data_IF_874825263498
#
_entry.id   IF_874825263498
#
_cell.length_a   1.000
_cell.length_b   1.000
_cell.length_c   1.000
_cell.angle_alpha   90.00
_cell.angle_beta   90.00
_cell.angle_gamma   90.00
#
_symmetry.space_group_name_H-M   'P 1'
#
loop_
_entity.id
_entity.type
_entity.pdbx_description
1 polymer ?
#
# COMPACT_ATOMS: atom_id res chain seq x y z
N UNK A 1 2.39 27.14 -2.56
CA UNK A 1 1.89 26.27 -1.55
C UNK A 1 1.35 24.60 -1.88
N UNK A 2 2.08 23.91 -1.81
CA UNK A 2 0.93 22.58 -2.22
C UNK A 2 1.21 21.74 -1.23
N UNK A 3 0.02 21.05 -0.25
CA UNK A 3 0.29 20.87 0.59
C UNK A 3 0.08 19.33 0.23
N UNK A 4 0.97 17.93 0.30
CA UNK A 4 1.53 16.53 -0.19
C UNK A 4 0.77 15.77 1.06
N UNK A 5 0.59 15.80 1.77
CA UNK A 5 -0.17 15.00 2.73
C UNK A 5 -0.90 16.01 4.09
N UNK A 6 -1.99 15.49 4.08
CA UNK A 6 -3.20 15.88 5.45
C UNK A 6 -3.90 14.82 6.25
N UNK A 7 -3.64 14.32 7.07
CA UNK A 7 -4.57 13.77 8.19
C UNK A 7 -4.47 13.61 9.53
N UNK A 8 -5.91 13.34 10.04
CA UNK A 8 -5.69 13.59 11.47
C UNK A 8 -5.97 12.15 12.23
N UNK A 9 -5.05 12.12 13.37
CA UNK A 9 -4.79 10.89 13.63
C UNK A 9 -5.00 10.81 15.46
N UNK A 10 -5.77 9.63 16.19
CA UNK A 10 -6.45 10.07 17.44
C UNK A 10 -6.38 8.74 18.28
N UNK A 11 -5.94 8.73 19.44
CA UNK A 11 -6.17 7.19 20.13
C UNK A 11 -7.20 6.67 20.13
N UNK A 12 -7.41 5.37 20.33
CA UNK A 12 -8.62 4.58 20.93
C UNK A 12 -8.29 3.49 21.88
N UNK A 13 -8.65 4.11 22.88
CA UNK A 13 -8.19 3.30 24.14
C UNK A 13 -6.70 3.26 24.25
N UNK A 14 -5.78 2.08 25.18
CA UNK A 14 -4.80 2.23 25.05
C UNK A 14 -3.87 1.82 23.89
N UNK A 15 -4.31 0.97 22.87
CA UNK A 15 -3.26 0.08 21.93
C UNK A 15 -4.10 0.57 20.62
N UNK A 16 -5.05 1.65 20.76
CA UNK A 16 -5.58 1.72 18.94
C UNK A 16 -5.58 2.54 18.39
N UNK A 17 -4.63 3.07 17.13
CA UNK A 17 -5.03 4.55 16.94
C UNK A 17 -5.67 4.06 15.30
N UNK A 18 -6.24 5.64 15.28
CA UNK A 18 -6.98 5.58 14.18
C UNK A 18 -6.63 6.61 13.28
N UNK A 19 -6.63 6.83 12.15
CA UNK A 19 -6.25 7.76 10.83
C UNK A 19 -7.40 8.31 10.28
N UNK A 20 -7.94 9.64 9.91
CA UNK A 20 -8.70 9.69 9.00
C UNK A 20 -8.19 11.20 7.89
N UNK A 21 -8.36 11.15 6.59
CA UNK A 21 -8.05 12.44 6.14
C UNK A 21 -8.59 12.60 4.67
N UNK A 22 -8.05 13.58 4.15
CA UNK A 22 -8.38 13.90 2.83
C UNK A 22 -7.30 13.54 1.98
N UNK A 23 -6.07 13.16 2.26
CA UNK A 23 -4.77 13.02 1.83
C UNK A 23 -3.63 12.22 2.88
N UNK A 24 -3.97 10.98 3.22
CA UNK A 24 -3.34 10.16 3.77
C UNK A 24 -1.98 9.24 2.83
N UNK A 25 -1.37 9.05 3.82
CA UNK A 25 -0.31 8.22 2.63
C UNK A 25 -0.35 6.90 3.50
N UNK A 26 -0.88 5.58 3.08
CA UNK A 26 -1.02 4.52 3.85
C UNK A 26 -0.29 4.02 4.53
N UNK A 27 1.37 3.72 4.08
CA UNK A 27 2.00 3.16 4.92
C UNK A 27 2.66 3.79 6.36
N UNK A 28 2.28 4.97 6.56
CA UNK A 28 2.13 5.57 7.94
C UNK A 28 1.19 4.94 8.84
N UNK A 29 0.23 4.56 8.81
CA UNK A 29 -0.74 3.53 9.19
C UNK A 29 -0.74 2.00 9.61
N UNK A 30 0.57 1.19 9.04
CA UNK A 30 0.52 0.41 9.25
C UNK A 30 1.20 -0.06 10.67
N UNK A 31 1.21 -1.27 11.15
CA UNK A 31 1.64 -1.77 12.73
C UNK A 31 2.92 -1.99 13.03
N UNK A 32 3.62 -2.20 11.96
CA UNK A 32 5.10 -2.70 11.89
C UNK A 32 5.78 -2.50 10.71
N UNK A 33 7.32 -1.79 10.76
CA UNK A 33 8.14 -1.76 9.57
C UNK A 33 8.65 -2.67 8.74
N UNK A 34 8.61 -2.49 7.77
CA UNK A 34 9.17 -3.37 7.09
C UNK A 34 10.24 -3.76 6.99
N UNK A 35 11.25 -2.47 7.01
CA UNK A 35 12.52 -2.57 6.60
C UNK A 35 13.17 -1.61 8.03
N UNK A 36 14.22 -2.10 8.47
CA UNK A 36 15.41 -1.06 9.15
C UNK A 36 16.41 -0.43 8.33
N UNK A 37 16.33 -1.05 6.85
CA UNK A 37 17.39 -0.26 5.41
C UNK A 37 16.95 0.71 5.40
N UNK A 38 17.98 1.71 5.52
CA UNK A 38 17.15 3.04 5.24
C UNK A 38 18.38 3.57 3.84
N UNK A 39 18.39 3.29 3.13
CA UNK A 39 19.60 3.64 1.35
C UNK A 39 18.74 5.01 1.55
N UNK A 40 19.71 5.42 0.58
CA UNK A 40 19.83 7.30 0.27
C UNK A 40 18.25 7.11 -0.68
N UNK A 41 18.10 6.32 -2.07
CA UNK A 41 17.06 6.13 -2.61
C UNK A 41 15.77 5.71 -2.11
N UNK A 42 14.64 6.12 -1.76
CA UNK A 42 12.98 5.91 -1.27
C UNK A 42 13.16 4.62 -1.01
N UNK A 43 12.78 4.05 -2.83
CA UNK A 43 12.37 3.27 -2.70
C UNK A 43 12.93 1.13 -2.24
N UNK A 44 14.12 1.45 -1.60
CA UNK A 44 14.59 0.37 -0.80
C UNK A 44 14.09 0.42 0.77
N UNK A 45 13.67 1.65 0.92
CA UNK A 45 13.40 1.59 2.36
C UNK A 45 12.11 0.94 2.89
N UNK A 46 11.04 0.55 1.87
CA UNK A 46 10.03 -0.15 1.81
C UNK A 46 9.97 -1.67 1.51
N UNK A 47 11.17 -2.07 1.80
CA UNK A 47 11.60 -3.45 1.90
C UNK A 47 10.92 -4.66 0.60
N UNK A 48 11.15 -4.10 -0.81
CA UNK A 48 11.00 -4.37 -1.98
C UNK A 48 9.95 -4.12 -3.20
N UNK A 49 9.36 -4.38 -3.87
CA UNK A 49 8.74 -3.87 -4.31
C UNK A 49 7.45 -3.11 -4.02
N UNK A 50 6.95 -2.29 -3.89
CA UNK A 50 5.90 -1.33 -3.17
C UNK A 50 4.64 -2.01 -3.53
N UNK A 51 4.07 -2.70 -4.42
CA UNK A 51 2.52 -3.05 -4.69
C UNK A 51 1.90 -3.92 -3.34
N UNK A 52 2.59 -4.51 -2.75
CA UNK A 52 2.53 -4.73 -1.48
C UNK A 52 2.31 -3.69 0.30
N UNK A 53 3.31 -3.17 -0.10
CA UNK A 53 3.55 -2.02 1.39
C UNK A 53 3.14 -0.87 0.51
N UNK A 54 3.01 -0.39 -0.43
CA UNK A 54 1.79 0.60 -0.98
C UNK A 54 2.62 2.07 -0.61
N UNK A 55 2.36 3.35 -1.71
CA UNK A 55 2.98 4.43 -1.36
C UNK A 55 1.39 5.25 -1.76
N UNK A 56 0.50 4.51 -1.59
CA UNK A 56 -1.26 5.14 -1.85
C UNK A 56 -1.40 6.37 -1.23
N UNK A 57 -1.67 7.62 -1.81
CA UNK A 57 -2.10 8.85 -1.09
C UNK A 57 -3.06 9.31 -1.94
N UNK A 58 -3.82 9.36 -1.08
CA UNK A 58 -5.01 9.80 -1.65
C UNK A 58 -6.55 9.88 -0.29
N UNK A 59 -7.41 10.58 -0.24
CA UNK A 59 -8.37 10.75 0.51
C UNK A 59 -8.97 8.87 1.28
N UNK A 60 -8.65 8.92 2.57
CA UNK A 60 -8.63 7.52 3.07
C UNK A 60 -9.16 7.78 4.83
N UNK A 61 -9.04 6.39 5.20
CA UNK A 61 -9.01 6.13 6.79
C UNK A 61 -8.23 4.95 7.02
N UNK A 62 -7.36 4.90 8.39
CA UNK A 62 -7.02 3.39 8.76
C UNK A 62 -6.76 3.53 10.45
N UNK A 63 -6.88 1.97 10.22
CA UNK A 63 -6.78 1.45 11.94
C UNK A 63 -5.69 0.92 11.74
N UNK A 64 -4.58 0.49 13.39
CA UNK A 64 -3.76 -0.19 13.72
C UNK A 64 -4.25 -0.37 15.47
N UNK A 65 -3.64 -1.53 15.82
CA UNK A 65 -3.91 -2.38 17.36
C UNK A 65 -2.36 -2.38 17.15
N UNK A 66 -1.92 -2.38 18.41
CA UNK A 66 -0.68 -2.61 18.55
C UNK A 66 -0.46 -2.67 20.07
N UNK A 67 -0.05 -4.32 20.71
CA UNK A 67 -0.34 -5.07 21.48
C UNK A 67 1.03 -4.75 22.39
N UNK A 68 1.13 -5.03 23.71
CA UNK A 68 2.50 -4.80 24.37
C UNK A 68 4.13 -6.06 23.88
N UNK A 69 3.20 -6.65 23.64
CA UNK A 69 3.81 -8.18 23.31
C UNK A 69 4.43 -7.54 22.01
N UNK A 70 4.28 -6.75 21.43
CA UNK A 70 4.93 -6.35 19.98
C UNK A 70 4.13 -7.15 18.72
N UNK A 71 2.83 -7.69 19.10
CA UNK A 71 2.45 -7.80 18.02
C UNK A 71 0.77 -6.47 17.66
N UNK A 72 1.02 -6.89 16.20
CA UNK A 72 0.78 -5.75 15.63
C UNK A 72 -0.28 -6.11 14.47
N UNK A 73 -1.49 -5.65 14.25
CA UNK A 73 -2.35 -5.83 12.88
C UNK A 73 -3.08 -4.12 12.83
N UNK A 74 -3.30 -3.98 11.17
CA UNK A 74 -3.36 -2.57 11.13
C UNK A 74 -4.34 -2.87 9.66
N UNK A 75 -5.15 -2.18 8.86
CA UNK A 75 -6.06 -2.26 8.59
C UNK A 75 -6.02 -0.73 7.30
N UNK A 76 -6.33 -0.34 6.42
CA UNK A 76 -6.24 1.43 5.78
C UNK A 76 -6.70 1.12 4.42
N UNK A 77 -7.19 2.11 4.05
CA UNK A 77 -8.35 1.94 2.67
C UNK A 77 -7.69 3.67 2.11
N UNK A 78 -7.46 3.25 1.02
CA UNK A 78 -6.93 5.06 0.19
C UNK A 78 -7.74 4.77 -0.91
N UNK A 79 -8.81 5.72 -1.44
CA UNK A 79 -9.26 6.47 -2.34
C UNK A 79 -9.70 7.08 -3.04
N UNK A 80 -9.59 7.47 -4.47
CA UNK A 80 -9.98 8.45 -5.45
C UNK A 80 -11.02 8.19 -6.37
N UNK A 81 -11.72 9.32 -6.57
CA UNK A 81 -12.29 9.19 -7.81
C UNK A 81 -11.66 9.49 -8.96
N UNK A 82 -12.21 8.67 -10.02
CA UNK A 82 -11.56 8.67 -11.67
C UNK A 82 -11.87 9.84 -12.32
N UNK A 83 -11.13 10.12 -12.22
CA UNK A 83 -11.22 12.17 -12.96
C UNK A 83 -11.58 11.40 -14.70
N UNK A 84 -11.15 10.72 -15.11
CA UNK A 84 -11.53 10.04 -16.47
C UNK A 84 -12.22 9.31 -17.27
N UNK A 85 -13.60 9.89 -16.33
CA UNK A 85 -13.81 9.27 -17.80
C UNK A 85 -14.62 10.44 -19.05
N UNK A 86 -12.97 10.30 -19.86
CA UNK A 86 -13.78 11.17 -21.51
C UNK A 86 -13.99 10.23 -22.72
N UNK A 87 -14.40 8.89 -22.00
CA UNK A 87 -15.30 7.76 -23.31
C UNK A 87 -16.65 7.55 -22.26
N UNK A 88 -17.49 7.51 -23.41
CA UNK A 88 -19.11 7.06 -23.46
C UNK A 88 -19.28 5.81 -23.30
N UNK A 89 -17.87 4.89 -23.02
CA UNK A 89 -17.82 3.41 -23.38
C UNK A 89 -17.75 2.54 -22.23
N UNK A 90 -17.03 2.73 -20.72
CA UNK A 90 -16.67 2.32 -20.18
C UNK A 90 -18.15 2.59 -18.95
N UNK A 91 -18.51 1.21 -18.91
CA UNK A 91 -20.12 0.90 -18.39
C UNK A 91 -20.23 1.32 -16.87
N UNK A 92 -20.75 2.42 -16.83
CA UNK A 92 -21.29 2.62 -15.44
C UNK A 92 -20.83 4.08 -14.82
N UNK A 93 -19.55 4.28 -15.40
CA UNK A 93 -18.87 5.59 -14.53
C UNK A 93 -19.58 7.11 -15.41
N UNK A 94 -20.57 7.67 -15.26
CA UNK A 94 -20.74 8.72 -15.72
C UNK A 94 -20.14 9.89 -15.46
N UNK A 95 -19.31 10.31 -16.36
CA UNK A 95 -18.37 11.88 -16.41
C UNK A 95 -19.67 12.85 -16.11
N UNK A 96 -19.82 13.60 -15.05
CA UNK A 96 -20.62 15.06 -14.62
C UNK A 96 -20.99 15.78 -15.36
N UNK A 97 -21.60 15.84 -16.25
CA UNK A 97 -22.50 16.28 -17.15
C UNK A 97 -23.91 17.20 -16.74
N UNK A 98 -24.07 15.89 -15.44
CA UNK A 98 -25.98 16.36 -15.34
C UNK A 98 -25.29 16.63 -13.90
N UNK A 99 -26.36 17.42 -12.95
CA UNK A 99 -26.42 17.38 -11.37
C UNK A 99 -26.58 16.25 -10.44
N UNK A 100 -26.91 14.88 -11.08
CA UNK A 100 -27.59 14.18 -10.63
C UNK A 100 -26.78 12.41 -10.30
N UNK A 101 -25.59 12.59 -11.34
CA UNK A 101 -24.49 11.36 -11.41
C UNK A 101 -24.24 11.13 -9.80
N UNK A 102 -24.08 10.55 -8.72
CA UNK A 102 -23.71 10.35 -7.49
C UNK A 102 -23.57 9.09 -7.07
N UNK A 103 -24.49 8.29 -7.43
CA UNK A 103 -24.73 6.68 -7.80
C UNK A 103 -23.66 5.68 -7.39
N UNK A 104 -22.28 5.97 -8.69
CA UNK A 104 -21.19 4.94 -8.28
C UNK A 104 -20.00 6.10 -7.77
N UNK A 105 -19.72 6.47 -6.90
CA UNK A 105 -18.54 7.22 -6.27
C UNK A 105 -17.76 7.05 -5.30
N UNK A 106 -18.41 5.65 -4.28
CA UNK A 106 -18.15 5.81 -2.99
C UNK A 106 -16.95 5.18 -2.95
N UNK A 107 -16.44 4.73 -2.38
CA UNK A 107 -14.96 4.03 -1.58
C UNK A 107 -15.70 2.51 -2.19
N UNK A 108 -14.75 1.76 -2.40
CA UNK A 108 -15.22 -0.04 -3.17
C UNK A 108 -16.43 0.55 -4.37
N UNK A 109 -16.61 1.32 -4.77
CA UNK A 109 -17.38 1.22 -6.14
C UNK A 109 -16.66 1.03 -7.25
N UNK A 110 -17.57 0.80 -8.47
CA UNK A 110 -17.15 0.58 -9.75
C UNK A 110 -16.09 1.82 -10.59
N UNK A 111 -16.61 3.25 -10.17
CA UNK A 111 -16.23 4.39 -10.56
C UNK A 111 -14.82 5.07 -9.54
N UNK A 112 -14.55 4.05 -8.29
CA UNK A 112 -13.53 4.54 -7.50
C UNK A 112 -12.37 3.83 -7.40
N UNK A 113 -10.74 4.50 -8.22
CA UNK A 113 -10.07 3.70 -7.42
C UNK A 113 -9.62 3.54 -6.10
N UNK A 114 -9.26 2.50 -5.25
CA UNK A 114 -9.53 1.92 -4.14
C UNK A 114 -8.10 1.11 -3.97
N UNK A 115 -7.10 1.47 -2.93
CA UNK A 115 -5.93 0.73 -2.04
C UNK A 115 -6.87 0.42 -0.75
N UNK A 116 -7.11 -0.94 -0.68
CA UNK A 116 -6.70 -1.44 1.01
C UNK A 116 -5.74 -2.34 0.69
N UNK A 117 -4.86 -1.88 2.36
CA UNK A 117 -4.02 -2.97 2.82
C UNK A 117 -4.31 -2.92 4.08
N UNK A 118 -3.92 -4.48 4.36
CA UNK A 118 -3.63 -5.00 5.27
C UNK A 118 -3.00 -5.84 6.16
N UNK A 119 -2.02 -5.52 7.51
CA UNK A 119 -0.53 -6.30 7.76
C UNK A 119 -1.34 -6.84 8.93
N UNK A 120 -0.23 -8.08 9.63
CA UNK A 120 -0.39 -8.48 10.80
C UNK A 120 1.20 -9.07 10.70
N UNK A 121 2.07 -8.22 12.35
CA UNK A 121 2.65 -8.65 11.89
C UNK A 121 3.35 -8.66 13.22
N UNK A 122 4.73 -9.15 14.01
CA UNK A 122 5.54 -8.74 15.54
C UNK A 122 6.52 -7.85 15.16
N UNK A 123 6.81 -6.84 15.97
CA UNK A 123 8.20 -6.38 16.23
C UNK A 123 9.05 -6.67 17.77
N UNK A 124 9.91 -6.70 17.54
CA UNK A 124 10.64 -7.08 18.89
C UNK A 124 11.97 -6.06 18.48
N UNK A 125 12.39 -5.75 20.19
CA UNK A 125 13.89 -4.87 19.86
C UNK A 125 14.91 -5.46 18.83
N UNK A 126 14.84 -6.60 18.69
CA UNK A 126 15.82 -7.27 17.83
C UNK A 126 15.29 -7.90 16.45
N UNK A 127 14.05 -7.79 16.15
CA UNK A 127 13.72 -8.48 15.05
C UNK A 127 12.60 -7.56 14.57
N UNK A 128 11.81 -8.15 13.37
CA UNK A 128 10.42 -8.00 13.07
C UNK A 128 10.38 -8.77 12.30
N UNK A 129 9.00 -9.61 12.01
CA UNK A 129 8.42 -10.36 10.52
C UNK A 129 6.88 -9.47 10.70
N UNK A 130 6.22 -9.71 9.21
CA UNK A 130 4.85 -9.17 8.74
C UNK A 130 4.80 -10.00 7.63
N UNK A 131 2.98 -10.03 7.58
CA UNK A 131 2.31 -10.25 6.24
C UNK A 131 1.52 -8.73 5.69
N UNK A 132 1.90 -8.70 4.19
CA UNK A 132 1.34 -8.08 4.19
C UNK A 132 -0.07 -8.35 3.26
N UNK A 133 -0.97 -8.16 2.98
CA UNK A 133 -1.89 -7.70 1.72
C UNK A 133 -2.78 -6.91 1.17
N UNK A 134 -2.08 -6.40 0.14
CA UNK A 134 -2.81 -5.26 -0.16
C UNK A 134 -3.63 -5.51 -1.25
N UNK A 135 -5.01 -5.34 -1.30
CA UNK A 135 -5.73 -5.24 -2.48
C UNK A 135 -6.10 -3.94 -3.66
N UNK A 136 -6.29 -3.95 -5.01
CA UNK A 136 -6.61 -3.01 -5.23
C UNK A 136 -7.31 -2.73 -6.68
N UNK A 137 -8.10 -2.19 -6.51
CA UNK A 137 -9.52 -2.15 -7.82
C UNK A 137 -9.36 -0.59 -8.69
N UNK A 138 -10.16 -1.16 -9.44
CA UNK A 138 -10.16 -0.17 -10.60
C UNK A 138 -8.95 0.53 -11.24
N UNK A 139 -8.08 -0.39 -11.28
CA UNK A 139 -6.53 0.64 -12.07
C UNK A 139 -6.05 1.35 -11.30
N UNK A 140 -6.38 1.10 -9.77
CA UNK A 140 -5.08 1.67 -9.10
C UNK A 140 -3.80 1.59 -9.18
N UNK A 141 -2.74 2.79 -9.23
CA UNK A 141 -1.38 2.19 -9.65
C UNK A 141 -1.14 3.40 -8.42
N UNK A 142 0.35 3.25 -7.78
CA UNK A 142 1.07 3.57 -7.04
C UNK A 142 2.25 4.43 -7.53
N UNK A 143 2.48 5.45 -8.42
CA UNK A 143 3.72 5.85 -8.70
C UNK A 143 4.93 5.48 -8.87
N UNK A 144 5.35 5.18 -7.65
CA UNK A 144 6.79 4.32 -7.76
C UNK A 144 7.23 3.29 -7.45
N UNK A 145 6.13 2.08 -7.42
CA UNK A 145 6.78 1.30 -7.50
C UNK A 145 5.83 -0.27 -8.51
N UNK A 146 5.10 1.03 -9.45
CA UNK A 146 4.60 -0.39 -10.87
C UNK A 146 5.24 -0.75 -11.66
N UNK A 147 5.75 -1.92 -11.86
CA UNK A 147 6.17 -2.32 -13.35
C UNK A 147 5.20 -1.27 -14.53
N UNK A 148 6.17 -1.50 -15.45
CA UNK A 148 5.49 -1.27 -16.86
C UNK A 148 4.47 -2.15 -17.36
N UNK A 149 4.43 -3.62 -16.55
CA UNK A 149 3.29 -4.66 -16.73
C UNK A 149 1.80 -4.10 -15.81
N UNK A 150 2.17 -3.51 -14.73
CA UNK A 150 0.96 -3.07 -13.74
C UNK A 150 0.48 -1.92 -14.33
N UNK A 151 1.66 -1.23 -15.58
CA UNK A 151 0.92 0.31 -16.35
C UNK A 151 -0.06 -0.37 -17.15
N UNK A 152 0.13 -1.64 -17.90
CA UNK A 152 -0.68 -1.91 -19.07
C UNK A 152 -2.07 -2.87 -18.49
N UNK A 153 -1.64 -3.05 -17.26
CA UNK A 153 -2.64 -4.24 -16.95
C UNK A 153 -3.70 -2.56 -16.07
N UNK A 154 -3.59 -1.88 -15.85
CA UNK A 154 -4.29 -0.77 -15.19
C UNK A 154 -4.22 0.43 -16.52
N UNK A 155 -3.94 0.56 -17.36
CA UNK A 155 -4.24 1.61 -18.41
C UNK A 155 -5.44 1.05 -19.11
N UNK A 156 -5.91 0.13 -19.09
CA UNK A 156 -7.26 -0.36 -19.61
C UNK A 156 -8.71 0.47 -19.07
N UNK A 157 -8.19 0.06 -17.53
CA UNK A 157 -9.33 0.81 -16.40
C UNK A 157 -9.82 0.40 -15.31
N UNK A 158 -10.20 -1.07 -15.71
CA UNK A 158 -10.97 -1.95 -15.11
C UNK A 158 -10.07 -3.22 -14.00
N UNK A 159 -8.31 -2.79 -14.25
CA UNK A 159 -7.22 -3.89 -13.71
C UNK A 159 -7.60 -3.93 -12.25
N UNK A 160 -7.85 -4.90 -11.37
CA UNK A 160 -7.69 -5.72 -10.00
C UNK A 160 -6.40 -5.66 -9.61
N UNK A 161 -5.62 -6.03 -8.95
CA UNK A 161 -4.88 -6.46 -8.22
C UNK A 161 -4.80 -6.75 -6.79
N UNK A 162 -4.11 -8.12 -6.33
CA UNK A 162 -4.11 -8.28 -5.14
C UNK A 162 -2.44 -8.98 -4.64
N UNK A 163 -1.72 -8.14 -4.13
CA UNK A 163 -0.16 -8.41 -3.95
C UNK A 163 -0.05 -8.56 -2.03
N UNK A 164 0.85 -9.82 -1.97
CA UNK A 164 0.92 -10.31 -1.06
C UNK A 164 2.83 -10.10 -0.79
N UNK A 165 3.07 -9.75 0.79
CA UNK A 165 4.09 -9.21 0.84
C UNK A 165 4.83 -9.77 2.30
N UNK A 166 5.80 -10.47 2.38
CA UNK A 166 6.31 -11.12 3.27
C UNK A 166 7.27 -10.03 3.84
N UNK A 167 7.90 -9.62 4.71
CA UNK A 167 8.63 -8.81 4.86
C UNK A 167 8.93 -8.85 6.58
N UNK A 168 10.55 -8.97 6.94
CA UNK A 168 11.61 -8.82 8.29
C UNK A 168 12.64 -8.31 7.92
N UNK A 169 12.94 -7.75 9.55
CA UNK A 169 14.44 -8.14 9.47
C UNK A 169 14.57 -8.12 10.81
N UNK A 170 16.19 -8.17 11.04
CA UNK A 170 16.40 -8.38 12.07
C UNK A 170 18.29 -7.67 12.33
N UNK A 171 18.54 -7.56 13.59
CA UNK A 171 19.46 -6.48 14.41
C UNK A 171 20.06 -7.32 15.03
N UNK A 172 21.72 -7.30 15.40
CA UNK A 172 22.70 -7.64 16.48
C UNK A 172 21.90 -6.70 17.58
N UNK A 173 22.41 -7.31 18.96
CA UNK A 173 22.15 -6.62 20.07
C UNK A 173 22.80 -5.06 20.46
N UNK A 174 24.02 -5.34 19.78
CA UNK A 174 24.96 -4.16 19.75
C UNK A 174 25.18 -3.39 18.63
N UNK A 175 25.07 -2.61 18.56
CA UNK A 175 25.63 -1.29 16.86
C UNK A 175 26.77 -1.39 17.12
N UNK A 176 27.53 -1.43 15.53
CA UNK A 176 29.20 -1.14 15.45
C UNK A 176 29.64 -2.84 15.52
N UNK A 177 29.21 -3.65 15.31
CA UNK A 177 29.63 -4.89 15.42
C UNK A 177 29.96 -5.08 13.97
N UNK A 178 31.04 -6.14 13.76
CA UNK A 178 30.89 -6.53 12.32
C UNK A 178 30.11 -7.52 11.81
N UNK A 179 28.71 -7.69 12.90
CA UNK A 179 27.57 -8.45 12.25
C UNK A 179 26.60 -7.13 11.33
N UNK A 180 26.17 -6.99 10.32
CA UNK A 180 24.95 -6.46 9.77
C UNK A 180 24.12 -6.44 10.46
N UNK A 181 22.66 -5.95 10.18
CA UNK A 181 21.07 -5.76 10.48
C UNK A 181 20.92 -6.00 9.11
N UNK A 182 20.35 -7.14 9.03
CA UNK A 182 19.23 -7.58 7.57
C UNK A 182 17.91 -7.12 7.82
N UNK A 183 17.48 -7.08 6.32
CA UNK A 183 16.12 -6.62 6.00
C UNK A 183 16.06 -7.68 4.93
N UNK A 184 14.92 -8.10 5.00
CA UNK A 184 14.19 -9.12 4.03
C UNK A 184 13.72 -8.72 3.62
N UNK A 185 13.14 -9.20 2.39
CA UNK A 185 10.93 -9.30 1.52
C UNK A 185 11.16 -9.91 0.31
N UNK A 186 9.71 -10.10 0.21
CA UNK A 186 9.31 -11.00 -0.81
C UNK A 186 7.87 -10.53 -0.98
N UNK A 187 7.64 -9.87 -2.01
CA UNK A 187 6.22 -9.71 -2.87
C UNK A 187 5.56 -10.26 -3.98
N UNK A 188 4.62 -10.64 -4.06
CA UNK A 188 3.89 -11.30 -5.26
C UNK A 188 2.59 -10.27 -5.27
N UNK A 189 2.56 -10.44 -6.84
CA UNK A 189 0.96 -9.49 -7.29
C UNK A 189 0.45 -10.39 -7.94
N UNK A 190 -0.69 -10.62 -8.05
CA UNK A 190 -1.76 -11.14 -9.22
C UNK A 190 -2.86 -10.29 -9.52
N UNK A 191 -2.48 -9.89 -10.74
CA UNK A 191 -2.86 -9.08 -11.61
C UNK A 191 -4.48 -9.73 -12.59
N UNK A 192 -5.55 -9.12 -12.02
CA UNK A 192 -6.76 -9.38 -13.43
C UNK A 192 -7.10 -8.57 -14.47
N UNK A 193 -7.41 -8.50 -15.65
CA UNK A 193 -7.93 -7.91 -16.77
C UNK A 193 -6.46 -7.34 -17.42
N UNK A 194 -5.59 -8.34 -17.46
CA UNK A 194 -4.26 -7.91 -18.11
C UNK A 194 -4.68 -8.60 -19.98
N UNK A 195 -4.35 -7.76 -20.52
CA UNK A 195 -4.34 -8.15 -22.11
C UNK A 195 -3.80 -9.73 -22.47
N UNK A 196 -4.11 -10.14 -23.13
CA UNK A 196 -3.77 -11.48 -23.60
C UNK A 196 -2.54 -11.53 -24.35
N UNK A 197 -1.60 -12.39 -23.73
CA UNK A 197 0.30 -12.26 -24.27
C UNK A 197 1.05 -11.44 -22.99
N UNK A 198 0.48 -10.83 -21.82
CA UNK A 198 0.97 -10.06 -20.76
C UNK A 198 0.52 -11.20 -19.45
N UNK A 199 2.20 -11.02 -18.76
CA UNK A 199 1.97 -11.60 -17.64
C UNK A 199 0.95 -10.99 -16.38
N UNK A 200 0.25 -12.20 -15.94
CA UNK A 200 -0.80 -11.72 -14.85
C UNK A 200 -0.12 -11.82 -13.13
N UNK A 201 0.69 -12.35 -13.33
CA UNK A 201 1.57 -11.78 -11.98
C UNK A 201 2.79 -11.37 -11.92
N UNK A 202 3.34 -10.54 -10.46
CA UNK A 202 4.74 -10.56 -10.86
C UNK A 202 5.12 -10.58 -9.12
N UNK A 203 6.55 -10.86 -9.27
CA UNK A 203 7.63 -11.20 -7.97
C UNK A 203 8.52 -10.41 -7.87
N UNK A 204 8.94 -10.07 -6.48
CA UNK A 204 9.81 -8.89 -6.17
C UNK A 204 10.90 -9.40 -4.58
N UNK A 205 11.93 -9.21 -4.72
CA UNK A 205 12.46 -10.21 -3.39
C UNK A 205 13.87 -8.43 -3.05
N UNK A 206 13.56 -8.65 -1.59
CA UNK A 206 14.54 -7.70 -1.42
C UNK A 206 15.42 -8.12 -0.11
N UNK A 207 17.23 -7.66 -0.08
CA UNK A 207 17.64 -7.89 0.97
C UNK A 207 18.48 -6.50 1.02
N UNK A 208 18.49 -5.90 2.44
CA UNK A 208 19.01 -4.62 2.66
C UNK A 208 20.00 -5.13 3.58
N UNK A 209 21.67 -4.70 3.91
CA UNK A 209 22.43 -4.91 4.95
C UNK A 209 22.85 -3.59 5.34
N UNK A 210 23.16 -3.53 6.86
CA UNK A 210 23.24 -1.94 7.26
C UNK A 210 24.37 -2.28 8.41
N UNK A 211 25.56 -2.09 8.64
CA UNK A 211 26.43 -1.79 9.41
C UNK A 211 26.27 -0.60 10.23
#
# INVERSE_FOLDING_TARGET
LKIDKIWYEFPVGENNTVWVGPKIENYYMHGTSPSIYKPITKQFTLGGNGNAYGASTNTGAGWAYKADNGFAISSNVVSKSTNSVSSASESGCVAKTDNNSYSNTGILTDCTKTSWATQIGITKPQYSASLMVNQKYNGWSDGYFHTQYADDAVSGGDGNHTAVGLRGWWRPLETGTATPSISLGYDTTQYSGVPAGTSDNSDAWFVGLTW
#
